data_IF_681956116469
#
_entry.id   IF_681956116469
#
_cell.length_a   1.000
_cell.length_b   1.000
_cell.length_c   1.000
_cell.angle_alpha   90.00
_cell.angle_beta   90.00
_cell.angle_gamma   90.00
#
_symmetry.space_group_name_H-M   'P 1'
#
loop_
_entity.id
_entity.type
_entity.pdbx_description
1 polymer ?
#
# COMPACT_ATOMS: atom_id res chain seq x y z
N UNK A 1 -4.21 -3.13 -21.27
CA UNK A 1 -4.26 -1.79 -20.64
C UNK A 1 -5.24 -1.82 -18.49
N UNK A 2 -4.59 -1.65 -17.76
CA UNK A 2 -5.04 -2.14 -16.82
C UNK A 2 -5.89 -0.79 -16.45
N UNK A 3 -7.27 -0.88 -15.55
CA UNK A 3 -8.18 -0.30 -15.50
C UNK A 3 -7.28 0.70 -14.19
N UNK A 4 -6.80 2.10 -14.38
CA UNK A 4 -6.91 2.45 -13.19
C UNK A 4 -8.05 3.15 -12.59
N UNK A 5 -8.24 3.12 -11.32
CA UNK A 5 -9.26 3.57 -10.61
C UNK A 5 -8.87 4.62 -9.31
N UNK A 6 -9.51 5.90 -9.78
CA UNK A 6 -8.86 7.25 -8.70
C UNK A 6 -10.04 7.42 -7.83
N UNK A 7 -9.57 6.91 -6.80
CA UNK A 7 -10.19 7.91 -5.34
C UNK A 7 -9.67 9.29 -4.83
N UNK A 8 -10.12 10.13 -3.98
CA UNK A 8 -9.69 11.44 -3.45
C UNK A 8 -8.82 11.40 -2.78
N UNK A 9 -7.98 10.18 -2.78
CA UNK A 9 -6.59 10.47 -1.96
C UNK A 9 -5.49 9.56 -2.70
N UNK A 10 -6.06 8.41 -3.61
CA UNK A 10 -5.02 7.55 -3.97
C UNK A 10 -5.46 7.09 -5.59
N UNK A 11 -4.80 6.62 -6.71
CA UNK A 11 -4.72 5.77 -7.82
C UNK A 11 -4.12 4.49 -7.55
N UNK A 12 -5.47 3.59 -7.74
CA UNK A 12 -5.28 2.31 -7.38
C UNK A 12 -5.42 1.61 -8.54
N UNK A 13 -4.49 0.86 -9.05
CA UNK A 13 -4.89 -0.76 -9.70
C UNK A 13 -4.21 -1.85 -9.61
N UNK A 14 -4.51 -2.98 -10.30
CA UNK A 14 -3.85 -4.41 -10.44
C UNK A 14 -3.25 -4.40 -11.47
N UNK A 15 -1.85 -4.76 -11.65
CA UNK A 15 -0.96 -5.10 -12.77
C UNK A 15 -0.95 -6.52 -13.49
N UNK A 16 -0.63 -6.79 -14.20
CA UNK A 16 -0.34 -8.35 -14.67
C UNK A 16 -0.06 -9.60 -13.84
N UNK A 17 1.14 -9.01 -12.87
CA UNK A 17 1.56 -10.31 -11.86
C UNK A 17 0.95 -10.24 -10.85
N UNK A 18 -0.69 -9.71 -10.59
CA UNK A 18 -1.19 -9.51 -9.26
C UNK A 18 -0.93 -9.08 -8.46
N UNK A 19 0.08 -7.63 -8.85
CA UNK A 19 0.27 -6.49 -7.57
C UNK A 19 -0.46 -5.98 -7.70
N UNK A 20 -1.06 -5.25 -6.39
CA UNK A 20 -2.12 -3.93 -6.35
C UNK A 20 -0.87 -2.56 -6.09
N UNK A 21 -1.05 -1.56 -7.11
CA UNK A 21 -0.34 -0.50 -7.00
C UNK A 21 -1.07 0.54 -6.64
N UNK A 22 -0.45 1.29 -5.34
CA UNK A 22 -1.36 2.48 -4.74
C UNK A 22 -0.52 3.49 -4.98
N UNK A 23 -0.51 4.53 -5.98
CA UNK A 23 -0.19 6.16 -5.72
C UNK A 23 -0.84 6.73 -4.96
N UNK A 24 0.03 7.78 -3.75
CA UNK A 24 -0.84 8.60 -3.03
C UNK A 24 -0.64 9.65 -3.30
N UNK A 25 -2.04 10.60 -3.74
CA UNK A 25 -2.00 11.71 -4.39
C UNK A 25 -1.62 12.77 -3.74
N UNK A 26 -0.41 13.85 -4.22
CA UNK A 26 -0.29 15.15 -3.84
C UNK A 26 -1.17 15.93 -3.10
N UNK A 27 -0.60 16.79 -1.81
CA UNK A 27 -1.50 17.56 -1.42
C UNK A 27 -3.03 16.83 -0.82
N UNK A 28 -2.94 15.66 -0.72
CA UNK A 28 -4.24 14.94 0.35
C UNK A 28 -4.19 14.48 1.46
N UNK A 29 -5.05 14.62 2.20
CA UNK A 29 -5.30 14.28 3.81
C UNK A 29 -6.13 13.08 3.68
N UNK A 30 -5.30 12.20 4.21
CA UNK A 30 -6.94 10.64 4.44
C UNK A 30 -6.96 10.74 5.82
N UNK A 31 -8.03 10.60 5.63
CA UNK A 31 -9.01 10.41 6.59
C UNK A 31 -9.66 8.68 6.68
N UNK A 32 -10.43 8.68 7.85
CA UNK A 32 -11.04 7.07 7.83
C UNK A 32 -11.94 6.55 6.82
N UNK A 33 -12.62 7.49 6.40
CA UNK A 33 -13.55 7.13 5.23
C UNK A 33 -12.36 7.09 3.84
N UNK A 34 -11.96 7.55 3.57
CA UNK A 34 -10.76 7.16 2.30
C UNK A 34 -10.30 6.03 2.49
N UNK A 35 -9.72 6.11 4.12
CA UNK A 35 -8.68 4.76 4.47
C UNK A 35 -9.75 3.52 4.20
N UNK A 36 -11.11 3.15 4.29
CA UNK A 36 -11.64 2.71 3.77
C UNK A 36 -12.20 2.45 2.55
N UNK A 37 -12.67 3.43 1.79
CA UNK A 37 -12.71 3.35 0.52
C UNK A 37 -11.75 2.39 -0.41
N UNK A 38 -10.51 3.10 -0.25
CA UNK A 38 -9.06 2.60 -0.42
C UNK A 38 -8.75 1.33 -0.47
N UNK A 39 -9.51 0.46 0.81
CA UNK A 39 -9.47 -0.66 1.38
C UNK A 39 -10.49 -1.80 0.52
N UNK A 40 -11.25 -1.06 0.38
CA UNK A 40 -12.41 -1.49 -0.21
C UNK A 40 -11.80 -1.63 -1.64
N UNK A 41 -11.66 -1.02 -2.46
CA UNK A 41 -11.25 -1.19 -4.20
C UNK A 41 -9.84 -2.17 -4.02
N UNK A 42 -8.98 -1.94 -2.98
CA UNK A 42 -7.62 -3.10 -2.93
C UNK A 42 -8.76 -4.50 -3.08
N UNK A 43 -9.63 -4.63 -1.85
CA UNK A 43 -10.25 -5.77 -1.58
C UNK A 43 -11.41 -5.81 -2.92
N UNK A 44 -11.41 -5.70 -4.19
CA UNK A 44 -12.42 -5.57 -5.18
C UNK A 44 -11.10 -6.23 -6.13
N UNK A 45 -10.15 -5.44 -6.39
CA UNK A 45 -9.35 -5.65 -6.94
C UNK A 45 -8.34 -7.15 -6.94
N UNK A 46 -8.78 -7.83 -5.16
CA UNK A 46 -8.33 -9.07 -4.87
C UNK A 46 -8.89 -9.69 -5.10
N UNK A 47 -10.66 -9.50 -5.26
CA UNK A 47 -11.75 -10.80 -5.20
C UNK A 47 -11.91 -11.27 -3.68
N UNK A 48 -11.08 -10.26 -3.11
CA UNK A 48 -11.48 -10.71 -1.08
C UNK A 48 -10.06 -11.34 -1.02
N UNK A 49 -8.93 -12.03 -2.16
CA UNK A 49 -8.05 -13.02 -1.88
C UNK A 49 -6.77 -12.22 -0.94
N UNK A 50 -5.66 -12.33 -0.59
CA UNK A 50 -4.57 -12.01 -0.21
C UNK A 50 -3.83 -11.18 -1.45
N UNK A 51 -3.25 -10.09 -1.07
CA UNK A 51 -2.55 -9.45 -2.43
C UNK A 51 -1.01 -8.89 -2.44
N UNK A 52 -0.11 -9.10 -2.92
CA UNK A 52 0.83 -7.90 -3.02
C UNK A 52 0.87 -6.15 -3.31
N UNK A 53 1.51 -5.72 -2.24
CA UNK A 53 0.64 -4.31 -2.53
C UNK A 53 2.12 -2.93 -2.50
N UNK A 54 2.45 -2.74 -3.87
CA UNK A 54 3.32 -1.48 -3.84
C UNK A 54 2.50 -0.42 -4.29
N UNK A 55 3.58 0.43 -3.09
CA UNK A 55 2.68 1.55 -2.52
C UNK A 55 3.79 2.73 -2.62
N UNK A 56 3.22 3.69 -3.57
CA UNK A 56 3.92 4.85 -3.98
C UNK A 56 3.11 6.36 -3.30
N UNK A 57 4.24 6.40 -1.70
CA UNK A 57 4.48 7.48 -1.31
C UNK A 57 5.37 8.71 -1.03
N UNK A 58 5.79 8.68 -2.48
CA UNK A 58 6.82 9.92 -2.36
C UNK A 58 6.48 11.09 -2.94
N UNK A 59 4.59 11.35 -2.88
CA UNK A 59 4.35 13.02 -3.13
C UNK A 59 4.23 13.41 -1.51
N UNK A 60 3.65 14.71 -1.56
CA UNK A 60 2.90 15.31 0.02
C UNK A 60 1.94 14.92 0.55
N UNK A 61 1.80 14.00 0.93
CA UNK A 61 0.23 13.29 1.63
C UNK A 61 0.53 12.98 3.01
N UNK A 62 -1.09 13.20 3.78
CA UNK A 62 -1.09 12.86 4.98
C UNK A 62 -2.00 11.60 4.96
N UNK A 63 -2.00 11.51 6.95
CA UNK A 63 -3.06 10.47 6.91
C UNK A 63 -3.51 10.72 8.36
N UNK A 64 -4.91 11.05 8.85
CA UNK A 64 -5.00 11.42 10.15
C UNK A 64 -4.82 9.65 11.01
N UNK A 65 -5.10 10.02 12.40
CA UNK A 65 -4.80 8.99 13.68
C UNK A 65 -5.69 8.13 13.14
N UNK A 66 -6.91 8.19 12.58
CA UNK A 66 -7.95 7.11 12.60
C UNK A 66 -7.73 6.24 11.28
N UNK A 67 -7.50 6.75 10.20
CA UNK A 67 -6.90 6.09 9.00
C UNK A 67 -6.02 5.02 9.13
N UNK A 68 -4.79 5.88 10.38
CA UNK A 68 -3.50 5.03 10.09
C UNK A 68 -3.83 3.78 11.19
N UNK A 69 -4.55 3.98 12.24
CA UNK A 69 -5.04 2.96 13.20
C UNK A 69 -5.49 2.00 11.90
N UNK A 70 -6.75 2.26 11.23
CA UNK A 70 -7.56 1.48 10.50
C UNK A 70 -6.77 0.43 9.50
N UNK A 71 -5.29 0.91 8.59
CA UNK A 71 -4.63 0.62 8.08
C UNK A 71 -4.05 0.02 8.11
N UNK A 72 -3.07 0.01 9.63
CA UNK A 72 -2.22 -0.59 10.50
C UNK A 72 -2.76 -2.03 11.63
N UNK A 73 -4.56 -1.96 11.03
CA UNK A 73 -5.34 -2.77 11.82
C UNK A 73 -4.99 -4.41 11.51
N UNK A 74 -5.02 -5.46 12.26
CA UNK A 74 -4.40 -6.76 11.94
C UNK A 74 -5.67 -7.09 10.89
N UNK A 75 -6.90 -7.26 10.72
CA UNK A 75 -7.64 -7.22 9.41
C UNK A 75 -7.59 -6.97 7.75
N UNK A 76 -6.78 -5.89 7.96
CA UNK A 76 -6.25 -5.25 6.74
C UNK A 76 -5.07 -5.84 6.62
N UNK A 77 -3.70 -5.93 7.38
CA UNK A 77 -2.66 -6.75 7.44
C UNK A 77 -2.56 -7.77 6.87
N UNK A 78 -3.31 -8.83 7.69
CA UNK A 78 -3.85 -10.28 7.38
C UNK A 78 -4.39 -10.38 5.92
N UNK A 79 -4.83 -9.62 5.40
CA UNK A 79 -5.14 -9.31 3.82
C UNK A 79 -3.74 -9.40 2.71
N UNK A 80 -2.34 -9.06 3.27
CA UNK A 80 -1.63 -8.34 2.68
C UNK A 80 -0.27 -9.38 2.74
N UNK A 81 0.55 -9.97 1.20
CA UNK A 81 1.29 -10.89 1.14
C UNK A 81 2.61 -10.39 1.75
N UNK A 82 2.95 -9.01 0.83
CA UNK A 82 3.99 -8.42 1.23
C UNK A 82 3.57 -6.89 0.63
N UNK A 83 4.23 -5.66 1.35
CA UNK A 83 4.53 -4.51 1.09
C UNK A 83 5.91 -4.23 0.73
N UNK A 84 5.64 -3.30 -0.85
CA UNK A 84 6.76 -2.88 -1.05
C UNK A 84 6.65 -1.06 -1.27
N UNK A 85 7.01 -0.14 -0.59
CA UNK A 85 6.38 0.99 0.18
C UNK A 85 7.97 2.04 -0.23
N UNK A 86 7.32 2.71 -1.54
CA UNK A 86 8.39 3.59 -2.32
C UNK A 86 8.34 5.27 -1.51
N UNK A 87 9.50 5.65 -0.98
CA UNK A 87 9.39 7.07 -0.34
C UNK A 87 10.62 7.79 -0.66
N UNK A 88 10.47 8.82 -0.23
CA UNK A 88 11.44 9.90 -0.41
C UNK A 88 12.46 10.11 0.30
N UNK A 89 13.94 10.13 -0.27
CA UNK A 89 14.64 10.91 1.08
C UNK A 89 14.37 11.65 2.58
N UNK A 90 13.20 12.89 1.35
CA UNK A 90 12.91 13.98 2.90
C UNK A 90 11.33 13.45 3.04
N UNK A 91 10.93 12.17 3.59
CA UNK A 91 9.82 12.05 3.59
C UNK A 91 9.27 12.10 5.42
N UNK A 92 8.10 12.63 5.89
CA UNK A 92 8.29 13.21 7.05
C UNK A 92 8.14 12.11 8.16
N UNK A 93 8.92 12.42 9.26
CA UNK A 93 9.03 11.28 10.29
C UNK A 93 7.58 10.60 10.86
N UNK A 94 6.41 11.45 10.45
CA UNK A 94 5.44 10.57 10.86
C UNK A 94 4.94 10.33 9.90
N UNK A 95 5.44 10.00 9.45
CA UNK A 95 4.77 8.74 7.68
C UNK A 95 5.80 7.75 8.16
N UNK A 96 7.38 7.89 8.43
CA UNK A 96 7.76 6.90 8.41
C UNK A 96 7.75 6.05 9.75
N UNK A 97 6.97 6.60 10.74
CA UNK A 97 6.56 5.91 11.75
C UNK A 97 5.55 5.24 11.75
N UNK A 98 5.01 5.65 11.07
CA UNK A 98 3.62 4.74 10.54
C UNK A 98 3.63 3.54 9.98
N UNK A 99 4.80 4.37 8.52
CA UNK A 99 5.27 2.13 7.93
C UNK A 99 6.11 1.45 8.91
N UNK A 100 6.90 2.19 9.82
CA UNK A 100 7.32 1.14 10.79
C UNK A 100 6.51 0.54 11.76
N UNK A 101 4.97 1.07 12.00
CA UNK A 101 3.98 -0.04 12.41
C UNK A 101 3.71 -1.08 11.72
N UNK A 102 2.95 -0.89 10.22
CA UNK A 102 2.79 -1.53 9.42
C UNK A 102 4.41 -2.80 8.86
N UNK A 103 5.83 -2.45 8.87
CA UNK A 103 6.69 -3.11 8.86
C UNK A 103 6.87 -4.26 10.32
N UNK A 104 6.27 -3.27 11.32
CA UNK A 104 6.62 -4.55 12.43
C UNK A 104 5.47 -5.60 12.77
N UNK A 105 4.62 -5.83 11.75
CA UNK A 105 3.57 -6.78 11.83
C UNK A 105 4.42 -8.01 11.14
N UNK A 106 3.74 -9.30 11.09
CA UNK A 106 4.11 -10.99 10.43
C UNK A 106 3.97 -10.89 9.28
N UNK A 107 3.71 -9.43 8.26
CA UNK A 107 3.84 -9.47 7.03
C UNK A 107 5.14 -8.88 6.78
N UNK A 108 5.72 -9.98 5.44
CA UNK A 108 7.20 -8.73 4.95
C UNK A 108 7.24 -7.67 4.33
N UNK A 109 7.77 -6.48 4.86
CA UNK A 109 7.29 -5.38 4.55
C UNK A 109 8.89 -4.52 3.94
N UNK A 110 9.14 -3.84 3.09
CA UNK A 110 10.58 -2.87 3.52
C UNK A 110 9.77 -1.69 2.71
N UNK A 111 10.51 -0.66 2.76
CA UNK A 111 10.98 0.90 2.51
C UNK A 111 11.54 0.94 1.28
N UNK A 112 11.84 1.45 0.15
CA UNK A 112 13.05 1.78 -1.08
C UNK A 112 12.39 3.23 -1.45
N UNK A 113 13.68 3.89 -1.67
CA UNK A 113 13.47 5.16 -2.62
C UNK A 113 13.63 4.85 -4.31
N UNK A 114 14.11 3.63 -4.82
CA UNK A 114 14.24 3.12 -5.98
C UNK A 114 12.72 2.25 -6.57
N UNK A 115 12.10 2.58 -7.74
CA UNK A 115 10.94 2.29 -8.27
C UNK A 115 11.10 0.44 -8.22
N UNK A 116 12.01 0.26 -9.54
CA UNK A 116 12.72 -0.85 -9.95
C UNK A 116 12.76 -1.60 -8.85
N UNK A 117 14.09 -1.60 -8.07
CA UNK A 117 14.73 -2.50 -6.66
C UNK A 117 13.33 -2.47 -5.81
N UNK A 118 12.54 -1.81 -5.70
CA UNK A 118 11.01 -2.19 -4.87
C UNK A 118 10.60 -3.29 -5.72
N UNK A 119 10.13 -3.08 -6.69
CA UNK A 119 9.17 -3.74 -7.25
C UNK A 119 9.72 -5.28 -7.51
N UNK A 120 11.07 -5.51 -7.85
CA UNK A 120 11.72 -6.91 -8.18
C UNK A 120 11.68 -7.46 -6.40
N UNK A 121 11.73 -6.91 -5.63
CA UNK A 121 11.92 -7.42 -4.56
C UNK A 121 10.37 -7.83 -4.29
N UNK A 122 9.45 -6.96 -4.59
CA UNK A 122 7.84 -7.35 -4.17
C UNK A 122 7.42 -8.62 -4.95
N UNK A 123 8.29 -8.66 -6.14
CA UNK A 123 8.04 -9.83 -6.96
C UNK A 123 8.23 -11.10 -6.79
N UNK A 124 9.67 -11.39 -5.46
CA UNK A 124 9.39 -12.85 -4.90
C UNK A 124 8.86 -13.26 -4.01
N UNK A 125 7.70 -12.57 -3.78
CA UNK A 125 6.71 -12.81 -2.65
C UNK A 125 5.23 -13.65 -3.37
N UNK A 126 5.98 -13.22 -5.31
CA UNK A 126 4.60 -13.40 -6.09
C UNK A 126 4.42 -15.24 -6.42
N UNK A 127 5.40 -16.16 -6.29
CA UNK A 127 5.75 -17.03 -6.22
C UNK A 127 5.15 -18.00 -5.33
N UNK A 128 4.08 -17.34 -4.45
CA UNK A 128 3.96 -17.70 -3.05
C UNK A 128 2.62 -17.88 -3.38
N UNK A 129 2.33 -18.24 -4.98
CA UNK A 129 0.93 -19.19 -5.18
C UNK A 129 0.71 -20.51 -4.19
N UNK A 130 -0.38 -20.31 -3.37
CA UNK A 130 -1.01 -21.20 -2.51
C UNK A 130 -1.71 -22.05 -3.16
N UNK A 131 -0.98 -23.30 -2.47
CA UNK A 131 -1.01 -25.13 -2.86
C UNK A 131 -2.62 -24.77 -2.73
#
# INVERSE_FOLDING_TARGET
>A
MNQVTKTRTAEIFKDENDIVHITLLDGTKMDFMDAVENCLLVRNLSKGGKVLKFVDARSNWGANKMAKDFISSKVIIEKTIAYAILVKPSTKKNILNFFDRIMKSEVPSKMFTDEQTAYNWLMKFSEVKTV
#
